data_IF_041107829433
#
_entry.id   IF_041107829433
#
_cell.length_a   1.000
_cell.length_b   1.000
_cell.length_c   1.000
_cell.angle_alpha   90.00
_cell.angle_beta   90.00
_cell.angle_gamma   90.00
#
_symmetry.space_group_name_H-M   'P 1'
#
loop_
_entity.id
_entity.type
_entity.pdbx_description
1 polymer ?
#
# COMPACT_ATOMS: atom_id res chain seq x y z
N UNK A 1 -3.67 6.38 20.62
CA UNK A 1 -4.97 6.91 19.72
C UNK A 1 -6.20 5.57 19.46
N UNK A 2 -4.84 4.30 19.23
CA UNK A 2 -5.85 2.99 18.71
C UNK A 2 -7.13 2.52 19.44
N UNK A 3 -7.93 3.27 20.00
CA UNK A 3 -9.50 2.59 20.77
C UNK A 3 -10.50 3.45 20.35
N UNK A 4 -9.89 4.59 19.55
CA UNK A 4 -11.15 5.43 18.34
C UNK A 4 -11.53 4.68 17.25
N UNK A 5 -12.62 4.45 17.05
CA UNK A 5 -13.02 3.62 16.12
C UNK A 5 -12.76 4.36 14.66
N UNK A 6 -12.71 5.65 14.55
CA UNK A 6 -12.39 6.04 13.40
C UNK A 6 -10.67 5.64 12.99
N UNK A 7 -9.86 5.54 13.79
CA UNK A 7 -8.58 4.99 13.66
C UNK A 7 -8.70 3.43 13.46
N UNK A 8 -9.49 2.82 14.10
CA UNK A 8 -9.66 0.86 13.87
C UNK A 8 -9.75 1.08 12.76
N UNK A 9 -10.62 1.00 12.03
CA UNK A 9 -11.78 1.30 10.77
C UNK A 9 -10.68 1.68 9.51
N UNK A 10 -10.33 2.76 9.45
CA UNK A 10 -9.04 3.19 8.55
C UNK A 10 -8.35 2.50 8.23
N UNK A 11 -7.07 1.74 9.95
CA UNK A 11 -6.15 0.84 9.98
C UNK A 11 -6.49 -0.44 9.47
N UNK A 12 -7.87 -0.91 9.68
CA UNK A 12 -7.94 -2.25 9.33
C UNK A 12 -8.61 -2.05 7.54
N UNK A 13 -9.03 -1.12 7.31
CA UNK A 13 -8.89 -0.87 5.39
C UNK A 13 -8.22 -0.67 4.90
N UNK A 14 -6.67 -0.05 5.54
CA UNK A 14 -5.25 -0.45 4.74
C UNK A 14 -4.45 -1.63 4.75
N UNK A 15 -5.27 -2.38 5.99
CA UNK A 15 -4.57 -3.87 6.32
C UNK A 15 -5.32 -4.67 5.24
N UNK A 16 -6.59 -4.73 4.65
CA UNK A 16 -7.14 -5.23 3.87
C UNK A 16 -6.62 -4.93 2.92
N UNK A 17 -6.51 -3.56 2.60
CA UNK A 17 -5.85 -3.37 0.88
C UNK A 17 -4.91 -4.01 0.54
N UNK A 18 -3.50 -4.10 1.83
CA UNK A 18 -2.25 -4.88 1.27
C UNK A 18 -2.64 -6.55 1.35
N UNK A 19 -3.42 -7.03 2.05
CA UNK A 19 -3.17 -8.45 2.29
C UNK A 19 -4.37 -8.71 0.91
N UNK A 20 -4.91 -7.66 -0.05
CA UNK A 20 -5.62 -8.42 -1.00
C UNK A 20 -4.20 -7.71 -2.24
N UNK A 21 -3.24 -6.56 -2.81
CA UNK A 21 -2.77 -6.34 -3.12
C UNK A 21 -1.61 -7.90 -3.01
N UNK A 22 -1.08 -8.27 -2.29
CA UNK A 22 -0.29 -9.14 -1.67
C UNK A 22 -0.21 -10.65 -2.29
N UNK A 23 -1.46 -11.38 -2.52
CA UNK A 23 -1.62 -12.46 -3.51
C UNK A 23 -1.32 -12.16 -4.60
N UNK A 24 -1.55 -10.64 -5.49
CA UNK A 24 -1.18 -10.25 -7.16
C UNK A 24 -0.21 -9.70 -7.05
N UNK A 25 1.05 -9.87 -5.99
CA UNK A 25 2.48 -9.38 -6.24
C UNK A 25 3.15 -10.99 -6.70
N UNK A 26 2.51 -11.51 -5.97
CA UNK A 26 3.02 -13.38 -5.90
C UNK A 26 2.57 -14.05 -7.11
N UNK A 27 1.14 -13.86 -7.82
CA UNK A 27 1.06 -14.49 -8.81
C UNK A 27 1.88 -13.90 -10.03
N UNK A 28 1.98 -12.26 -9.87
CA UNK A 28 2.64 -12.08 -11.14
C UNK A 28 3.92 -12.08 -10.75
N UNK A 29 5.38 -12.37 -9.74
CA UNK A 29 5.82 -13.71 -9.79
C UNK A 29 6.29 -14.40 -10.30
N UNK A 30 5.31 -15.66 -9.70
CA UNK A 30 5.56 -17.01 -10.62
C UNK A 30 4.99 -16.82 -12.13
N UNK A 31 3.83 -15.98 -12.49
CA UNK A 31 4.01 -15.90 -14.14
C UNK A 31 5.10 -15.81 -14.35
N UNK A 32 6.04 -14.42 -14.26
CA UNK A 32 7.27 -14.55 -14.22
C UNK A 32 8.46 -15.66 -14.17
N UNK A 33 8.24 -16.20 -13.29
CA UNK A 33 9.19 -17.46 -13.07
C UNK A 33 8.75 -18.20 -14.39
N UNK A 34 7.42 -18.81 -14.41
CA UNK A 34 6.97 -19.68 -15.75
C UNK A 34 6.82 -19.33 -16.55
N UNK A 35 7.48 -18.05 -17.57
CA UNK A 35 6.85 -17.26 -18.64
C UNK A 35 5.42 -17.68 -19.37
N UNK A 36 4.85 -17.39 -17.98
CA UNK A 36 3.33 -17.50 -18.60
C UNK A 36 2.86 -16.62 -19.43
N UNK A 37 2.34 -16.75 -20.62
CA UNK A 37 1.39 -16.21 -21.49
C UNK A 37 0.80 -15.02 -21.03
N UNK A 38 0.26 -14.56 -19.73
CA UNK A 38 -0.12 -13.66 -18.70
C UNK A 38 0.44 -12.73 -18.15
N UNK A 39 1.72 -13.46 -18.12
CA UNK A 39 2.64 -12.50 -17.29
C UNK A 39 2.21 -10.94 -17.64
N UNK A 40 2.46 -10.29 -18.53
CA UNK A 40 2.10 -8.78 -18.89
C UNK A 40 0.71 -8.68 -17.66
N UNK A 41 -0.05 -9.38 -18.15
CA UNK A 41 -1.59 -8.72 -17.56
C UNK A 41 -1.21 -8.59 -15.72
N UNK A 42 -0.43 -10.15 -15.34
CA UNK A 42 -0.46 -10.75 -13.69
C UNK A 42 0.36 -9.31 -13.09
N UNK A 43 1.61 -8.59 -13.77
CA UNK A 43 2.44 -8.01 -13.61
C UNK A 43 1.81 -6.81 -13.33
N UNK A 44 0.58 -6.24 -14.24
CA UNK A 44 -0.06 -4.96 -14.51
C UNK A 44 -0.90 -5.24 -13.36
N UNK A 45 -1.72 -5.86 -13.20
CA UNK A 45 -2.55 -5.90 -12.20
C UNK A 45 -2.24 -5.82 -10.65
N UNK A 46 -0.72 -6.88 -10.34
CA UNK A 46 -0.20 -6.50 -9.37
C UNK A 46 0.37 -4.91 -9.05
N UNK A 47 0.84 -4.57 -10.05
CA UNK A 47 1.48 -2.60 -9.61
C UNK A 47 0.11 -2.08 -9.35
N UNK A 48 -0.77 -2.07 -10.11
CA UNK A 48 -2.08 -1.27 -9.76
C UNK A 48 -2.59 -1.49 -8.42
N UNK A 49 -2.77 -3.00 -7.49
CA UNK A 49 -2.68 -2.98 -6.49
C UNK A 49 -2.42 -2.75 -5.48
N UNK A 50 -1.42 -2.61 -5.65
CA UNK A 50 0.18 -2.89 -4.84
C UNK A 50 0.15 -1.07 -4.25
N UNK A 51 0.27 -0.06 -5.84
CA UNK A 51 0.08 1.48 -5.69
C UNK A 51 -1.10 1.62 -4.96
N UNK A 52 -2.20 1.19 -5.02
CA UNK A 52 -3.39 1.58 -4.19
C UNK A 52 -3.18 1.42 -3.22
N UNK A 53 -3.25 0.04 -2.64
CA UNK A 53 -2.41 -0.13 -1.41
C UNK A 53 -1.72 0.17 -0.57
N UNK A 54 -0.60 0.80 -1.28
CA UNK A 54 0.25 1.37 -0.33
C UNK A 54 0.00 3.55 -0.45
N UNK A 55 -0.59 3.98 -1.64
CA UNK A 55 -1.36 5.37 -1.45
C UNK A 55 -2.56 5.17 0.01
N UNK A 56 -2.93 4.43 0.43
CA UNK A 56 -4.05 4.36 0.82
C UNK A 56 -2.87 3.90 2.68
N UNK A 57 -2.28 3.30 2.24
CA UNK A 57 -1.41 3.03 4.03
C UNK A 57 -0.90 4.52 3.69
N UNK A 58 0.01 5.17 3.27
CA UNK A 58 0.84 6.26 3.00
C UNK A 58 -0.19 7.88 3.88
N UNK A 59 -1.47 7.77 2.93
CA UNK A 59 -2.50 8.57 3.67
C UNK A 59 -2.91 8.27 4.91
N UNK A 60 -3.38 7.36 4.84
CA UNK A 60 -4.30 7.04 6.43
C UNK A 60 -2.81 7.19 7.64
N UNK A 61 -1.76 6.69 7.49
CA UNK A 61 -0.50 6.62 8.63
C UNK A 61 -0.55 8.26 8.15
N UNK A 62 -0.32 9.17 7.57
CA UNK A 62 -0.09 10.72 7.74
C UNK A 62 -1.39 11.22 8.79
N UNK A 63 -2.77 10.80 8.55
CA UNK A 63 -3.75 11.54 9.34
C UNK A 63 -3.58 10.86 10.34
N UNK A 64 -3.02 9.47 10.76
CA UNK A 64 -2.98 8.91 12.10
C UNK A 64 -1.98 9.65 13.19
N UNK A 65 -0.70 9.96 12.04
CA UNK A 65 0.29 10.24 12.94
C UNK A 65 0.15 12.13 13.33
N UNK A 66 -0.49 12.89 12.39
CA UNK A 66 -0.64 14.23 12.43
C UNK A 66 0.80 15.32 12.36
N UNK A 67 0.86 15.46 13.04
CA UNK A 67 1.92 16.97 12.55
C UNK A 67 3.43 16.38 12.14
N UNK A 68 3.69 15.72 13.39
CA UNK A 68 5.16 14.70 13.25
C UNK A 68 4.94 13.77 11.78
N UNK A 69 3.77 13.41 11.04
CA UNK A 69 4.06 13.01 9.72
C UNK A 69 4.58 13.97 8.80
N UNK A 70 4.75 15.05 9.31
CA UNK A 70 5.03 16.20 7.80
C UNK A 70 6.10 16.63 8.09
N UNK A 71 6.96 16.45 9.26
CA UNK A 71 8.57 16.97 9.62
C UNK A 71 9.08 16.06 8.84
N UNK A 72 10.58 16.56 9.24
CA UNK A 72 12.06 16.04 9.13
C UNK A 72 12.07 15.09 10.13
N UNK A 73 11.65 14.59 11.12
CA UNK A 73 11.97 14.08 12.11
C UNK A 73 11.82 12.80 12.08
N UNK A 74 10.58 11.85 10.56
CA UNK A 74 9.78 11.21 10.76
C UNK A 74 9.59 10.27 8.96
N UNK A 75 10.26 10.07 8.56
CA UNK A 75 10.06 9.80 7.24
C UNK A 75 8.72 9.05 6.26
N UNK A 76 7.68 9.63 7.19
CA UNK A 76 6.11 9.34 6.62
C UNK A 76 6.17 10.38 5.27
N UNK A 77 6.37 11.76 5.62
CA UNK A 77 6.51 12.56 4.08
C UNK A 77 7.31 12.02 3.47
N UNK A 78 8.34 11.37 3.08
CA UNK A 78 9.46 10.97 2.49
C UNK A 78 8.67 9.75 1.47
N UNK A 79 8.09 8.38 2.19
CA UNK A 79 7.25 7.93 1.84
C UNK A 79 6.10 7.75 1.21
N UNK A 80 5.38 9.03 1.81
CA UNK A 80 4.30 9.33 0.91
C UNK A 80 4.54 10.24 -0.75
N UNK A 81 5.56 10.93 -0.78
CA UNK A 81 5.99 11.09 -2.06
C UNK A 81 6.97 10.22 -3.36
N UNK A 82 7.20 9.06 -2.37
CA UNK A 82 7.63 7.87 -3.10
C UNK A 82 6.79 7.49 -3.80
N UNK A 83 5.56 7.15 -2.87
CA UNK A 83 3.91 6.42 -3.48
C UNK A 83 3.83 7.39 -4.59
N UNK A 84 3.74 8.17 -4.35
CA UNK A 84 2.93 9.63 -5.73
C UNK A 84 4.08 9.39 -7.12
N UNK A 85 5.01 8.93 -6.61
CA UNK A 85 5.80 9.25 -8.19
C UNK A 85 5.69 7.66 -9.13
#
# INVERSE_FOLDING_TARGET
IGTYQAIKHKLADVLIAIEMARPLVYGAALSLADSSADTARDVSAAKVAAADAALLAARSSLQTHGAIGFTQEHDLSLLLLRVQA
#
